data_IF_424624743127
#
_entry.id   IF_424624743127
#
_cell.length_a   1.000
_cell.length_b   1.000
_cell.length_c   1.000
_cell.angle_alpha   90.00
_cell.angle_beta   90.00
_cell.angle_gamma   90.00
#
_symmetry.space_group_name_H-M   'P 1'
#
loop_
_entity.id
_entity.type
_entity.pdbx_description
1 polymer ?
#
# COMPACT_ATOMS: atom_id res chain seq x y z
N UNK A 1 4.33 -19.38 -4.95
CA UNK A 1 2.72 -18.90 -3.74
C UNK A 1 4.25 -18.66 -2.84
N UNK A 2 4.14 -17.09 -2.58
CA UNK A 2 4.85 -16.54 -1.46
C UNK A 2 3.67 -16.33 -0.50
N UNK A 3 3.64 -17.44 0.85
CA UNK A 3 3.06 -17.72 2.02
C UNK A 3 3.89 -16.11 3.37
N UNK A 4 3.62 -15.27 3.02
CA UNK A 4 3.70 -14.49 3.91
C UNK A 4 3.18 -14.63 5.11
N UNK A 5 4.60 -15.33 5.82
CA UNK A 5 3.50 -15.94 7.21
C UNK A 5 4.04 -14.74 8.12
N UNK A 6 3.23 -13.91 8.33
CA UNK A 6 3.43 -12.58 9.73
C UNK A 6 3.66 -13.46 10.45
N UNK A 7 4.53 -13.97 11.66
CA UNK A 7 4.13 -14.66 12.85
C UNK A 7 2.98 -13.79 13.57
N UNK A 8 3.37 -12.65 14.26
CA UNK A 8 2.32 -11.88 15.01
C UNK A 8 0.82 -11.75 14.16
N UNK A 9 0.35 -11.82 13.18
CA UNK A 9 -0.39 -11.87 12.57
C UNK A 9 -1.43 -12.97 12.67
N UNK A 10 -0.69 -14.38 12.23
CA UNK A 10 -1.25 -15.48 12.32
C UNK A 10 -1.19 -16.01 13.82
N UNK A 11 -0.46 -15.11 14.77
CA UNK A 11 -0.95 -15.66 16.16
C UNK A 11 -2.03 -14.84 16.49
N UNK A 12 -2.22 -13.62 16.42
CA UNK A 12 -3.50 -12.32 16.55
C UNK A 12 -4.79 -13.38 16.56
N UNK A 13 -4.75 -13.92 14.92
CA UNK A 13 -5.87 -14.79 14.39
C UNK A 13 -5.67 -16.02 14.90
N UNK A 14 -5.29 -16.67 15.45
CA UNK A 14 -5.32 -17.99 16.18
C UNK A 14 -6.31 -17.40 17.49
N UNK A 15 -5.59 -16.49 18.36
CA UNK A 15 -6.32 -16.33 19.42
C UNK A 15 -7.76 -15.47 18.83
N UNK A 16 -7.81 -14.95 18.03
CA UNK A 16 -8.99 -14.76 17.57
C UNK A 16 -10.16 -15.81 16.88
N UNK A 17 -9.65 -16.79 16.38
CA UNK A 17 -10.66 -18.09 16.60
C UNK A 17 -10.47 -18.64 17.43
N UNK A 18 -9.87 -19.13 18.48
CA UNK A 18 -10.26 -19.35 19.70
C UNK A 18 -11.31 -18.39 20.90
N UNK A 19 -10.99 -17.41 20.57
CA UNK A 19 -11.80 -16.26 21.47
C UNK A 19 -13.45 -16.39 20.61
N UNK A 20 -13.68 -16.39 19.59
CA UNK A 20 -14.91 -16.54 18.64
C UNK A 20 -15.39 -17.79 18.99
N UNK A 21 -14.54 -18.61 18.78
CA UNK A 21 -15.35 -20.68 19.40
C UNK A 21 -15.47 -20.78 20.41
N UNK A 22 -14.76 -20.00 21.73
CA UNK A 22 -14.93 -20.02 22.64
C UNK A 22 -16.79 -19.10 23.08
N UNK A 23 -16.68 -17.59 22.66
CA UNK A 23 -17.67 -16.58 22.88
C UNK A 23 -18.97 -17.12 21.71
N UNK A 24 -18.90 -17.97 21.14
CA UNK A 24 -20.00 -18.61 20.53
C UNK A 24 -20.50 -20.01 20.70
N UNK A 25 -20.26 -20.66 21.85
CA UNK A 25 -20.59 -22.09 22.55
C UNK A 25 -21.24 -23.58 21.57
N UNK A 26 -22.16 -22.44 20.02
CA UNK A 26 -22.76 -23.17 19.14
C UNK A 26 -22.46 -22.81 17.84
N UNK A 27 -22.64 -23.81 16.91
CA UNK A 27 -22.82 -23.81 15.46
C UNK A 27 -23.69 -23.30 15.04
N UNK A 28 -24.96 -22.94 15.46
CA UNK A 28 -25.98 -21.94 14.67
C UNK A 28 -25.93 -20.26 14.65
N UNK A 29 -25.12 -19.80 15.65
CA UNK A 29 -24.92 -18.53 15.83
C UNK A 29 -23.73 -18.27 14.79
N UNK A 30 -22.60 -18.69 14.73
CA UNK A 30 -21.53 -18.69 14.13
C UNK A 30 -22.04 -18.49 12.60
N UNK A 31 -22.57 -19.52 12.14
CA UNK A 31 -23.02 -20.23 11.16
C UNK A 31 -24.27 -18.52 10.34
N UNK A 32 -25.23 -18.26 11.11
CA UNK A 32 -25.48 -17.17 11.14
C UNK A 32 -25.10 -15.58 10.00
N UNK A 33 -23.55 -15.91 11.57
CA UNK A 33 -22.48 -15.12 11.20
C UNK A 33 -22.31 -14.49 10.28
N UNK A 34 -21.82 -16.12 9.71
CA UNK A 34 -21.07 -16.12 8.48
C UNK A 34 -21.73 -15.92 6.92
N UNK A 35 -23.40 -15.89 7.27
CA UNK A 35 -24.36 -15.97 6.43
C UNK A 35 -24.41 -14.61 5.87
N UNK A 36 -24.44 -13.62 6.99
CA UNK A 36 -24.57 -12.30 6.46
C UNK A 36 -22.98 -11.76 6.06
N UNK A 37 -22.36 -12.28 6.98
CA UNK A 37 -20.48 -11.90 5.93
C UNK A 37 -21.05 -12.01 3.88
N UNK A 38 -20.99 -13.36 3.62
CA UNK A 38 -20.92 -13.60 2.77
C UNK A 38 -22.06 -13.34 1.79
N UNK A 39 -23.36 -13.32 2.44
CA UNK A 39 -24.20 -12.44 1.89
C UNK A 39 -24.30 -11.18 1.57
N UNK A 40 -23.65 -10.73 2.74
CA UNK A 40 -22.97 -9.15 2.03
C UNK A 40 -22.19 -8.83 0.95
N UNK A 41 -20.80 -9.66 0.76
CA UNK A 41 -20.08 -9.80 0.15
C UNK A 41 -20.15 -9.97 -1.10
N UNK A 42 -21.36 -11.12 -1.28
CA UNK A 42 -22.28 -11.32 -2.48
C UNK A 42 -22.61 -10.01 -3.09
N UNK A 43 -23.66 -9.37 -2.23
CA UNK A 43 -24.56 -8.16 -2.70
C UNK A 43 -23.56 -7.38 -2.91
N UNK A 44 -22.29 -6.78 -2.53
CA UNK A 44 -21.01 -5.94 -3.09
C UNK A 44 -20.78 -5.90 -4.06
N UNK A 45 -20.43 -7.51 -4.24
CA UNK A 45 -19.91 -7.79 -5.65
C UNK A 45 -21.08 -7.67 -6.99
N UNK A 46 -22.49 -7.86 -6.43
CA UNK A 46 -23.42 -7.56 -7.79
C UNK A 46 -23.54 -5.86 -8.07
N UNK A 47 -23.38 -5.60 -6.87
CA UNK A 47 -22.83 -3.67 -7.38
C UNK A 47 -22.12 -3.56 -8.20
N UNK A 48 -20.73 -4.29 -7.46
CA UNK A 48 -19.58 -3.55 -8.55
C UNK A 48 -19.35 -4.64 -9.88
N UNK A 49 -20.23 -5.56 -10.23
CA UNK A 49 -20.40 -6.02 -11.59
C UNK A 49 -20.90 -5.21 -12.57
N UNK A 50 -22.64 -4.41 -11.76
CA UNK A 50 -22.54 -3.61 -12.24
C UNK A 50 -21.86 -2.40 -12.83
N UNK A 51 -20.86 -1.76 -12.09
CA UNK A 51 -19.94 -0.91 -12.21
C UNK A 51 -19.21 -0.90 -13.65
N UNK A 52 -18.62 -2.76 -13.79
CA UNK A 52 -18.24 -3.61 -14.59
C UNK A 52 -18.87 -3.54 -15.89
N UNK A 53 -20.00 -3.79 -15.76
CA UNK A 53 -20.86 -3.83 -16.98
C UNK A 53 -21.00 -2.79 -17.83
N UNK A 54 -20.90 -1.43 -17.23
CA UNK A 54 -21.58 -0.31 -17.38
C UNK A 54 -19.87 0.77 -18.00
N UNK A 55 -19.07 0.65 -17.25
CA UNK A 55 -17.80 1.35 -17.07
C UNK A 55 -16.32 0.56 -17.97
N UNK A 56 -16.89 -0.61 -17.74
CA UNK A 56 -15.66 -1.63 -18.36
C UNK A 56 -16.29 -2.36 -20.06
N UNK A 57 -17.07 -2.91 -19.86
CA UNK A 57 -17.96 -3.59 -20.83
C UNK A 57 -18.73 -3.13 -21.80
N UNK A 58 -19.04 -1.89 -21.23
CA UNK A 58 -20.56 -1.22 -21.85
C UNK A 58 -21.45 -1.97 -22.77
N UNK A 59 -22.01 -2.82 -21.72
CA UNK A 59 -22.85 -4.02 -22.35
C UNK A 59 -24.27 -3.14 -22.92
N UNK A 60 -24.94 -3.20 -23.84
CA UNK A 60 -26.21 -2.98 -24.31
C UNK A 60 -27.21 -2.47 -23.30
N UNK A 61 -27.94 -1.48 -22.99
CA UNK A 61 -28.67 -1.58 -21.43
C UNK A 61 -29.68 -2.33 -21.53
N UNK A 62 -30.47 -3.31 -22.88
CA UNK A 62 -31.12 -3.87 -22.63
C UNK A 62 -30.72 -5.59 -21.79
N UNK A 63 -29.63 -5.56 -22.16
CA UNK A 63 -28.74 -6.79 -22.15
C UNK A 63 -28.27 -6.76 -20.34
N UNK A 64 -27.50 -5.46 -20.20
CA UNK A 64 -27.04 -5.72 -18.66
C UNK A 64 -28.06 -5.15 -17.74
N UNK A 65 -29.01 -4.24 -18.21
CA UNK A 65 -29.97 -4.21 -17.04
C UNK A 65 -31.05 -4.95 -16.20
N UNK A 66 -31.16 -6.18 -17.43
CA UNK A 66 -32.11 -7.14 -16.70
C UNK A 66 -31.05 -8.17 -16.04
N UNK A 67 -29.76 -8.53 -16.39
CA UNK A 67 -28.60 -9.24 -15.98
C UNK A 67 -28.45 -8.79 -14.53
N UNK A 68 -28.34 -7.69 -14.15
CA UNK A 68 -27.57 -6.99 -13.08
C UNK A 68 -29.37 -7.28 -12.33
N UNK A 69 -30.28 -6.93 -12.63
CA UNK A 69 -31.61 -6.69 -11.42
C UNK A 69 -31.65 -8.34 -11.10
N UNK A 70 -31.68 -9.27 -11.96
CA UNK A 70 -31.84 -10.57 -11.75
C UNK A 70 -30.75 -10.65 -10.49
N UNK A 71 -29.42 -10.67 -10.32
CA UNK A 71 -28.50 -11.15 -9.63
C UNK A 71 -28.96 -9.91 -8.16
N UNK A 72 -29.19 -8.79 -8.17
CA UNK A 72 -29.73 -7.73 -7.09
C UNK A 72 -30.41 -8.43 -6.62
N UNK A 73 -31.25 -8.71 -7.29
CA UNK A 73 -33.10 -9.56 -6.50
C UNK A 73 -32.68 -10.46 -5.99
N UNK A 74 -32.12 -11.79 -6.46
CA UNK A 74 -31.45 -12.95 -5.86
C UNK A 74 -30.38 -12.65 -4.36
N UNK A 75 -29.48 -11.70 -4.27
CA UNK A 75 -28.66 -11.30 -3.50
C UNK A 75 -29.03 -10.51 -2.29
N UNK A 76 -29.68 -9.80 -2.77
CA UNK A 76 -30.67 -9.08 -1.64
C UNK A 76 -31.68 -9.40 -0.96
N UNK A 77 -32.12 -10.63 -1.63
CA UNK A 77 -33.24 -11.80 -0.83
C UNK A 77 -32.53 -12.41 -0.08
N UNK A 78 -31.41 -13.05 -0.43
CA UNK A 78 -30.26 -14.01 0.30
C UNK A 78 -30.05 -13.03 1.38
N UNK A 79 -29.80 -12.10 1.15
CA UNK A 79 -29.07 -11.04 2.39
C UNK A 79 -30.27 -11.16 3.38
N UNK A 80 -31.29 -10.13 2.78
CA UNK A 80 -32.45 -9.93 3.69
C UNK A 80 -33.04 -11.07 4.33
N UNK A 81 -32.81 -12.01 3.64
CA UNK A 81 -33.24 -13.81 5.07
C UNK A 81 -31.98 -13.97 6.11
N UNK A 82 -31.09 -13.91 6.05
CA UNK A 82 -30.33 -13.92 7.15
C UNK A 82 -29.89 -12.96 8.21
N UNK A 83 -30.22 -11.09 7.66
CA UNK A 83 -30.65 -10.44 8.25
C UNK A 83 -31.13 -10.47 9.61
N UNK A 84 -32.34 -11.06 10.04
CA UNK A 84 -32.86 -11.61 11.24
C UNK A 84 -32.17 -12.60 11.78
N UNK A 85 -31.36 -13.15 11.60
CA UNK A 85 -30.43 -14.32 11.97
C UNK A 85 -29.47 -13.92 13.03
N UNK A 86 -29.19 -12.66 12.50
CA UNK A 86 -28.09 -11.98 13.49
C UNK A 86 -28.31 -11.01 14.68
N UNK A 87 -29.84 -10.63 14.94
CA UNK A 87 -30.68 -10.04 15.59
C UNK A 87 -30.35 -10.80 16.98
N UNK A 88 -30.98 -12.60 16.17
CA UNK A 88 -31.63 -13.56 17.22
C UNK A 88 -30.26 -14.22 17.76
N UNK A 89 -29.22 -13.84 17.58
CA UNK A 89 -27.52 -14.51 18.29
C UNK A 89 -26.38 -14.58 17.34
N UNK A 90 -26.76 -14.07 15.81
CA UNK A 90 -25.06 -13.53 14.80
C UNK A 90 -24.83 -12.10 15.28
N UNK A 91 -24.91 -11.45 16.65
CA UNK A 91 -24.10 -10.30 16.67
C UNK A 91 -22.97 -9.63 17.03
N UNK A 92 -22.66 -10.35 17.57
CA UNK A 92 -20.87 -10.48 18.03
C UNK A 92 -19.82 -10.37 16.76
N UNK A 93 -19.97 -11.22 15.57
CA UNK A 93 -19.00 -11.28 14.16
C UNK A 93 -18.88 -9.71 13.47
N UNK A 94 -20.24 -9.15 13.31
CA UNK A 94 -20.81 -8.32 12.93
C UNK A 94 -20.24 -6.67 13.38
N UNK A 95 -20.24 -7.10 15.14
CA UNK A 95 -19.81 -6.04 15.98
C UNK A 95 -18.35 -6.33 15.84
N UNK A 96 -17.57 -7.63 15.69
CA UNK A 96 -16.16 -7.65 15.90
C UNK A 96 -15.48 -6.97 14.40
N UNK A 97 -16.69 -7.15 13.42
CA UNK A 97 -16.49 -6.51 12.00
C UNK A 97 -16.02 -5.16 11.84
N UNK A 98 -16.87 -4.58 12.53
CA UNK A 98 -17.07 -3.13 13.05
C UNK A 98 -16.55 -2.31 13.59
N UNK A 99 -15.80 -3.25 14.75
CA UNK A 99 -14.12 -3.14 15.81
C UNK A 99 -13.06 -3.19 14.12
N UNK A 100 -12.99 -4.25 13.60
CA UNK A 100 -11.72 -4.36 12.90
C UNK A 100 -11.91 -3.10 11.85
N UNK A 101 -13.18 -3.39 11.53
CA UNK A 101 -13.20 -1.90 10.26
C UNK A 101 -12.84 -0.41 10.83
N UNK A 102 -12.93 -0.22 11.95
CA UNK A 102 -12.52 1.23 12.83
C UNK A 102 -11.55 1.39 13.04
N UNK A 103 -10.51 0.15 13.39
CA UNK A 103 -9.25 -0.08 13.59
C UNK A 103 -8.45 0.14 12.18
N UNK A 104 -8.87 -0.59 11.12
CA UNK A 104 -8.16 -0.43 9.99
C UNK A 104 -8.15 1.16 9.20
N UNK A 105 -9.61 1.76 9.26
CA UNK A 105 -9.88 2.94 9.07
C UNK A 105 -9.27 4.04 9.58
N UNK A 106 -9.18 3.54 11.19
CA UNK A 106 -8.18 4.97 11.83
C UNK A 106 -6.69 4.70 11.61
N UNK A 107 -6.26 3.48 11.53
CA UNK A 107 -4.75 3.19 10.71
C UNK A 107 -4.82 3.97 9.18
N UNK A 108 -5.63 3.59 8.29
CA UNK A 108 -5.52 3.88 7.05
C UNK A 108 -4.88 5.68 7.46
N UNK A 109 -6.13 6.39 7.72
CA UNK A 109 -6.19 7.83 7.60
C UNK A 109 -5.20 8.00 8.84
N UNK A 110 -4.89 7.74 9.92
CA UNK A 110 -3.41 7.92 10.52
C UNK A 110 -2.03 7.82 9.68
N UNK A 111 -1.68 6.87 8.77
CA UNK A 111 -0.77 6.85 7.77
C UNK A 111 -1.10 7.74 6.86
N UNK A 112 -2.30 8.04 6.44
CA UNK A 112 -2.90 9.24 5.57
C UNK A 112 -1.93 10.36 6.00
N UNK A 113 -2.48 10.97 6.55
CA UNK A 113 -2.06 12.24 7.81
C UNK A 113 -0.41 12.30 7.88
N UNK A 114 0.53 11.33 8.45
CA UNK A 114 1.61 10.98 8.63
C UNK A 114 2.74 11.59 7.23
N UNK A 115 1.76 10.61 6.08
CA UNK A 115 2.23 10.73 4.87
C UNK A 115 2.15 12.81 4.60
N UNK A 116 1.24 12.86 4.49
CA UNK A 116 0.77 14.38 4.55
C UNK A 116 1.73 15.37 4.92
N UNK A 117 1.71 15.33 6.60
CA UNK A 117 2.91 16.03 7.13
C UNK A 117 3.91 16.00 6.96
N UNK A 118 4.61 14.88 6.51
CA UNK A 118 5.95 14.45 6.12
C UNK A 118 5.82 15.21 4.28
N UNK A 119 4.61 15.71 4.22
CA UNK A 119 5.02 16.46 2.77
C UNK A 119 4.84 18.03 2.72
N UNK A 120 4.36 18.55 4.00
CA UNK A 120 4.67 19.79 4.47
C UNK A 120 5.48 20.55 4.30
N UNK A 121 6.66 19.69 4.37
CA UNK A 121 8.35 20.44 4.53
C UNK A 121 9.19 19.86 3.05
N UNK A 122 7.82 19.56 2.45
CA UNK A 122 9.10 18.99 1.16
C UNK A 122 9.38 20.05 -0.01
N UNK A 123 10.56 20.39 -0.12
CA UNK A 123 11.56 21.35 -0.67
C UNK A 123 11.61 20.64 -2.21
N UNK A 124 10.91 21.00 -3.56
CA UNK A 124 11.52 20.78 -4.61
C UNK A 124 12.93 20.14 -4.43
N UNK A 125 13.43 19.27 -5.18
CA UNK A 125 14.69 18.75 -5.94
C UNK A 125 15.29 20.02 -6.19
N UNK A 126 14.76 20.36 -7.28
CA UNK A 126 15.51 21.33 -8.43
C UNK A 126 15.84 22.82 -7.68
N UNK A 127 15.08 23.25 -7.11
CA UNK A 127 14.97 24.25 -5.92
C UNK A 127 15.99 23.84 -5.29
N UNK A 128 16.17 22.98 -4.51
CA UNK A 128 17.33 22.80 -3.26
C UNK A 128 18.66 22.53 -4.13
N UNK A 129 18.90 21.87 -5.59
CA UNK A 129 19.95 21.86 -6.04
C UNK A 129 20.62 22.96 -6.10
N UNK A 130 19.65 23.96 -7.07
CA UNK A 130 19.88 25.37 -7.63
C UNK A 130 20.45 26.05 -6.16
N UNK A 131 19.85 26.25 -5.12
CA UNK A 131 20.16 26.93 -3.74
C UNK A 131 21.66 26.61 -3.73
N UNK A 132 21.88 25.27 -3.42
CA UNK A 132 23.13 24.61 -2.65
C UNK A 132 23.86 25.50 -4.15
N UNK A 133 23.64 25.44 -5.62
CA UNK A 133 25.27 26.13 -6.27
C UNK A 133 25.28 27.29 -5.91
N UNK A 134 24.39 28.12 -5.51
CA UNK A 134 24.39 29.81 -4.71
C UNK A 134 25.50 29.72 -3.79
N UNK A 135 24.93 29.16 -2.81
CA UNK A 135 26.05 28.50 -1.98
C UNK A 135 26.32 27.33 -0.87
N UNK A 136 27.62 26.76 -1.66
CA UNK A 136 27.98 25.55 -1.72
C UNK A 136 28.10 25.27 0.02
N UNK A 137 27.67 24.36 0.38
CA UNK A 137 27.84 23.87 2.22
C UNK A 137 29.36 23.00 1.75
N UNK A 138 30.05 23.12 3.36
CA UNK A 138 31.40 21.99 3.58
C UNK A 138 31.12 20.73 2.87
N UNK A 139 31.99 20.02 1.84
CA UNK A 139 31.82 18.38 1.17
C UNK A 139 32.82 18.05 1.51
N UNK A 140 32.51 16.47 2.04
CA UNK A 140 33.29 15.08 2.61
C UNK A 140 33.34 14.30 1.34
N UNK A 141 34.65 13.67 1.79
CA UNK A 141 34.81 12.94 1.01
C UNK A 141 33.74 11.35 0.95
N UNK A 142 33.51 10.83 0.10
CA UNK A 142 32.51 9.55 0.07
C UNK A 142 30.97 9.65 -0.44
N UNK A 143 30.60 8.96 -0.86
CA UNK A 143 29.00 8.91 -1.11
C UNK A 143 27.80 8.53 -0.39
N UNK A 144 26.87 9.16 0.14
CA UNK A 144 26.09 9.29 0.89
C UNK A 144 24.51 9.12 0.26
N UNK A 145 24.20 8.13 0.71
CA UNK A 145 22.23 7.74 0.44
C UNK A 145 21.38 7.31 1.06
N UNK A 146 20.57 8.20 0.15
CA UNK A 146 19.11 8.44 1.15
C UNK A 146 18.27 8.24 0.68
N UNK A 147 17.35 7.35 1.27
CA UNK A 147 16.12 6.14 1.10
C UNK A 147 15.12 7.92 0.66
N UNK A 148 14.52 7.52 -0.08
CA UNK A 148 13.07 8.34 -0.71
C UNK A 148 11.99 7.60 -1.10
N UNK A 149 11.11 7.92 -0.48
CA UNK A 149 9.70 7.84 -1.33
C UNK A 149 9.44 8.36 -2.62
N UNK A 150 9.54 9.62 -2.83
CA UNK A 150 9.53 10.52 -3.48
C UNK A 150 10.42 10.61 -4.41
N UNK A 151 10.59 11.38 -5.81
CA UNK A 151 12.01 11.54 -6.64
C UNK A 151 12.04 12.90 -7.21
N UNK A 152 10.82 13.44 -6.61
CA UNK A 152 10.24 15.32 -6.82
C UNK A 152 10.75 15.82 -6.03
N UNK A 153 10.92 15.03 -4.45
CA UNK A 153 11.36 16.19 -3.48
C UNK A 153 12.48 15.96 -2.60
N UNK A 154 13.29 16.92 -1.87
CA UNK A 154 14.31 16.47 -1.28
C UNK A 154 13.74 15.75 0.08
N UNK A 155 15.03 14.31 -0.14
CA UNK A 155 14.40 13.92 1.46
C UNK A 155 15.05 14.21 2.86
N UNK A 156 13.80 14.47 3.63
CA UNK A 156 14.15 15.12 5.39
C UNK A 156 15.08 14.81 5.83
N UNK A 157 15.60 13.98 5.69
CA UNK A 157 17.12 13.14 6.06
C UNK A 157 18.29 14.02 6.14
N UNK A 158 18.00 14.31 4.74
CA UNK A 158 19.66 15.12 3.72
C UNK A 158 18.66 16.73 4.12
N UNK A 159 17.74 17.26 4.76
CA UNK A 159 17.52 18.17 5.08
C UNK A 159 18.14 18.59 6.45
N UNK A 160 18.07 17.95 7.19
CA UNK A 160 18.21 17.40 8.62
C UNK A 160 19.67 17.15 8.59
N UNK A 161 20.37 16.65 8.17
CA UNK A 161 22.08 16.21 7.89
C UNK A 161 22.74 17.83 7.63
N UNK A 162 21.57 18.79 6.74
CA UNK A 162 22.73 20.00 6.99
C UNK A 162 22.30 20.59 8.03
N UNK A 163 21.04 20.79 8.34
CA UNK A 163 20.38 21.55 9.36
C UNK A 163 21.85 21.15 11.30
N UNK A 164 22.11 20.19 10.63
CA UNK A 164 23.11 20.07 12.12
C UNK A 164 24.28 19.48 11.96
N UNK A 165 24.43 18.87 10.78
CA UNK A 165 26.03 18.41 10.49
C UNK A 165 26.81 19.88 9.67
N UNK A 166 25.88 20.32 9.07
CA UNK A 166 26.92 21.36 8.13
C UNK A 166 27.36 20.89 6.71
N UNK A 167 26.99 20.02 6.44
CA UNK A 167 28.01 18.94 5.34
C UNK A 167 27.40 18.03 4.86
N UNK A 168 28.09 18.30 3.39
CA UNK A 168 27.46 17.50 2.19
C UNK A 168 28.33 16.38 1.42
N UNK A 169 27.78 14.97 1.26
CA UNK A 169 29.26 14.44 1.00
C UNK A 169 29.32 14.99 -0.80
N UNK A 170 30.58 14.56 -1.47
CA UNK A 170 30.82 14.55 -2.64
C UNK A 170 30.08 13.86 -3.57
N UNK A 171 29.24 12.90 -3.34
CA UNK A 171 28.20 12.42 -4.26
C UNK A 171 27.05 12.07 -3.51
N UNK A 172 25.59 12.67 -3.38
CA UNK A 172 24.57 12.45 -2.94
C UNK A 172 23.91 11.71 -3.82
N UNK A 173 23.60 10.29 -3.47
CA UNK A 173 22.46 9.03 -4.17
C UNK A 173 21.17 9.19 -3.18
N UNK A 174 20.42 9.40 -4.68
CA UNK A 174 18.76 9.66 -3.98
C UNK A 174 18.14 8.51 -4.37
N UNK A 175 17.97 7.71 -3.75
CA UNK A 175 17.46 5.93 -3.48
C UNK A 175 15.77 5.82 -3.55
N UNK A 176 15.05 5.52 -4.57
CA UNK A 176 13.67 5.04 -4.13
C UNK A 176 13.63 3.55 -4.77
N UNK A 177 12.92 3.06 -4.20
CA UNK A 177 12.40 1.44 -4.35
C UNK A 177 11.27 1.45 -4.63
N UNK A 178 11.20 1.04 -6.13
CA UNK A 178 9.48 0.77 -6.35
C UNK A 178 9.10 -0.64 -6.40
N UNK A 179 7.75 -1.16 -6.18
CA UNK A 179 7.69 -2.77 -6.17
C UNK A 179 6.84 -2.49 -7.26
N UNK A 180 6.94 -2.77 -8.30
CA UNK A 180 5.77 -3.63 -9.75
C UNK A 180 4.95 -4.36 -9.25
N UNK A 181 3.86 -4.35 -9.96
CA UNK A 181 2.76 -5.23 -10.21
C UNK A 181 2.87 -6.62 -11.01
N UNK A 182 4.44 -6.55 -11.06
CA UNK A 182 4.67 -7.86 -11.93
C UNK A 182 5.60 -8.69 -11.13
N UNK A 183 5.69 -10.04 -11.32
CA UNK A 183 6.47 -11.34 -10.29
C UNK A 183 7.54 -10.62 -10.05
N UNK A 184 8.60 -10.25 -12.11
CA UNK A 184 9.83 -10.31 -11.58
C UNK A 184 9.90 -9.09 -12.79
N UNK A 185 10.88 -8.40 -12.45
CA UNK A 185 11.43 -6.86 -13.44
C UNK A 185 12.65 -7.59 -14.36
N UNK A 186 12.46 -7.41 -15.69
CA UNK A 186 13.65 -7.79 -16.36
C UNK A 186 14.89 -6.46 -15.80
N UNK A 187 16.13 -7.66 -15.77
CA UNK A 187 17.08 -6.38 -15.55
C UNK A 187 17.64 -5.72 -16.02
N UNK A 188 17.19 -4.73 -17.56
CA UNK A 188 17.63 -3.61 -18.14
C UNK A 188 16.47 -2.38 -17.69
N UNK A 189 15.50 -3.08 -16.96
CA UNK A 189 14.04 -1.60 -16.40
C UNK A 189 14.45 -2.14 -14.70
N UNK A 190 15.63 -2.68 -14.06
CA UNK A 190 15.71 -2.88 -12.79
C UNK A 190 16.12 -1.65 -11.95
N UNK A 191 17.07 -0.61 -12.78
CA UNK A 191 17.63 0.24 -12.38
C UNK A 191 17.77 1.64 -13.49
N UNK A 192 16.97 2.97 -12.74
CA UNK A 192 16.66 4.07 -14.04
C UNK A 192 18.09 5.00 -13.10
N UNK A 193 19.11 5.68 -13.04
CA UNK A 193 19.98 6.62 -13.02
C UNK A 193 19.95 7.86 -13.92
N UNK A 194 19.53 8.95 -12.82
CA UNK A 194 19.46 10.20 -13.58
C UNK A 194 20.54 11.09 -12.53
N UNK A 195 21.35 11.89 -13.96
CA UNK A 195 22.69 12.83 -12.77
C UNK A 195 21.78 14.36 -12.87
N UNK A 196 21.44 14.92 -11.63
CA UNK A 196 21.07 16.76 -11.16
C UNK A 196 22.27 17.10 -11.65
N UNK A 197 23.06 17.23 -11.43
CA UNK A 197 24.85 17.71 -11.63
C UNK A 197 25.02 17.66 -10.13
N UNK A 198 26.28 18.78 -9.52
CA UNK A 198 27.14 18.57 -8.63
C UNK A 198 26.74 18.04 -7.26
N UNK A 199 27.23 16.34 -7.97
CA UNK A 199 27.44 15.44 -7.34
C UNK A 199 25.79 14.94 -6.65
N UNK A 200 24.91 15.27 -7.25
CA UNK A 200 23.44 14.79 -7.05
C UNK A 200 22.86 13.63 -8.46
N UNK A 201 22.61 12.34 -7.96
CA UNK A 201 22.46 11.03 -8.17
C UNK A 201 21.20 10.69 -8.37
N UNK A 202 19.76 10.50 -8.85
CA UNK A 202 18.84 9.48 -8.64
C UNK A 202 19.06 8.59 -8.95
N UNK A 203 18.86 7.64 -8.15
CA UNK A 203 18.41 6.18 -8.46
C UNK A 203 17.04 5.46 -8.20
N UNK A 204 16.81 5.28 -8.96
CA UNK A 204 15.42 4.10 -8.81
C UNK A 204 15.56 2.94 -9.64
N UNK A 205 15.22 1.93 -8.01
CA UNK A 205 15.20 0.31 -8.01
C UNK A 205 14.02 -0.22 -8.11
N UNK A 206 13.85 -0.77 -9.21
CA UNK A 206 12.24 -1.85 -9.64
C UNK A 206 12.29 -3.15 -9.15
N UNK A 207 11.92 -3.39 -8.14
CA UNK A 207 11.61 -5.13 -7.61
C UNK A 207 10.32 -5.44 -7.95
N UNK A 208 10.49 -6.97 -8.64
CA UNK A 208 8.97 -7.48 -9.01
C UNK A 208 8.64 -8.27 -7.46
N UNK A 209 6.74 -7.98 -7.29
CA UNK A 209 6.48 -8.51 -6.14
C UNK A 209 7.13 -10.58 -5.37
N UNK A 210 7.32 -11.30 -6.27
CA UNK A 210 8.26 -12.28 -6.24
C UNK A 210 9.70 -12.04 -6.01
N UNK A 211 10.33 -11.01 -5.93
CA UNK A 211 11.56 -10.84 -5.55
C UNK A 211 11.79 -10.44 -3.96
N UNK A 212 13.35 -11.04 -3.40
CA UNK A 212 13.32 -10.17 -2.32
C UNK A 212 14.65 -8.97 -2.82
N UNK A 213 13.89 -7.99 -2.19
CA UNK A 213 15.00 -6.71 -2.12
C UNK A 213 16.20 -6.57 -1.93
N UNK A 214 17.70 -6.83 -2.41
CA UNK A 214 18.82 -6.68 -2.26
C UNK A 214 19.09 -5.13 -2.62
N UNK A 215 19.33 -4.80 -1.74
CA UNK A 215 19.56 -2.90 -2.09
C UNK A 215 20.66 -3.26 -2.46
N UNK A 216 21.79 -3.52 -1.14
CA UNK A 216 23.36 -2.94 -1.59
C UNK A 216 23.71 -3.62 -2.82
N UNK A 217 23.27 -5.23 -3.15
CA UNK A 217 23.47 -6.09 -4.09
C UNK A 217 22.99 -5.19 -5.62
N UNK A 218 22.02 -4.81 -5.85
CA UNK A 218 21.40 -3.73 -6.42
C UNK A 218 22.05 -2.70 -6.65
N UNK A 219 22.84 -2.15 -5.70
CA UNK A 219 23.07 -0.86 -5.91
C UNK A 219 24.87 -1.37 -6.38
N UNK A 220 25.92 -2.57 -6.06
CA UNK A 220 26.74 -2.90 -6.50
C UNK A 220 26.68 -3.28 -8.04
N UNK A 221 25.68 -3.50 -8.84
CA UNK A 221 25.54 -3.69 -10.05
C UNK A 221 24.96 -2.04 -10.57
N UNK A 222 24.83 -1.65 -10.86
CA UNK A 222 25.11 0.03 -10.89
C UNK A 222 26.39 0.89 -10.71
N UNK A 223 27.07 1.07 -11.74
CA UNK A 223 28.03 1.44 -12.05
C UNK A 223 27.70 2.41 -12.18
N UNK A 224 27.94 3.43 -10.56
CA UNK A 224 27.55 4.86 -10.23
C UNK A 224 29.13 5.60 -11.11
N UNK A 225 30.22 4.92 -11.18
CA UNK A 225 31.62 5.30 -11.60
C UNK A 225 31.39 5.60 -13.36
N UNK A 226 30.66 5.20 -13.71
CA UNK A 226 31.19 5.76 -15.07
C UNK A 226 29.73 6.89 -15.45
N UNK A 227 28.86 7.69 -15.04
CA UNK A 227 28.53 8.85 -15.40
C UNK A 227 29.33 9.88 -14.54
#
# INVERSE_FOLDING_TARGET
QGQIYIGGVNWALMVGVVLLVLGFESSASLAAAYGVAVTGTMLITTLLMGVVIWRLWKWPLWLGVPFFCVMLAVDSLFFAANLPKVIQGGAFPVIAGIVIFILMSTWKRGRQLLVERLDEGSLPLSVFISSMRVQPPHRVQGTAVFLTARTDAVPHALLHNLLHNQVLHEQVVLLTVVNEDSPRVSPDRRFEVEAYGDGFFRVLLHFGFMEDPDIPAALRLCHLIDL
#
